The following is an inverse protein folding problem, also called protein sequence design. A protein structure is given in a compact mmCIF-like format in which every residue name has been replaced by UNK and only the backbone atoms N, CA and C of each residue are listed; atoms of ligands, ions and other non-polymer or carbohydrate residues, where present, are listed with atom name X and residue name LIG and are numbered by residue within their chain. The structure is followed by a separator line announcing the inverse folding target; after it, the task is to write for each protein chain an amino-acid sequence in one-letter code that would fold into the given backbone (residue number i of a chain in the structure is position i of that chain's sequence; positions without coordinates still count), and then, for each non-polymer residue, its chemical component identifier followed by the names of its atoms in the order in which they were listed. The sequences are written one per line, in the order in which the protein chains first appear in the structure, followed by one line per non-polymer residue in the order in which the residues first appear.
data_IF_263253195526
#
_entry.id   IF_263253195526
#
_cell.length_a   1.000
_cell.length_b   1.000
_cell.length_c   1.000
_cell.angle_alpha   90.00
_cell.angle_beta   90.00
_cell.angle_gamma   90.00
#
_symmetry.space_group_name_H-M   'P 1'
#
loop_
_entity.id
_entity.type
_entity.pdbx_description
1 polymer ?
#
# COMPACT_ATOMS: atom_id res chain seq x y z
N UNK A 1 36.17 -22.84 1.26
CA UNK A 1 35.23 -22.75 2.34
C UNK A 1 34.83 -21.63 2.75
N UNK A 2 35.45 -20.15 3.01
CA UNK A 2 35.10 -18.92 3.31
C UNK A 2 34.42 -18.41 2.60
N UNK A 3 33.91 -18.24 1.09
CA UNK A 3 32.98 -17.45 0.57
C UNK A 3 31.52 -18.42 0.44
N UNK A 4 31.74 -20.06 0.33
CA UNK A 4 30.62 -20.41 0.23
C UNK A 4 29.44 -20.33 2.17
N UNK A 5 30.34 -20.49 2.55
CA UNK A 5 29.86 -19.67 3.92
C UNK A 5 28.83 -18.57 4.15
N UNK A 6 29.90 -17.85 3.10
CA UNK A 6 29.54 -15.90 2.86
C UNK A 6 28.35 -15.93 2.24
N UNK A 7 27.88 -16.84 1.67
CA UNK A 7 26.40 -16.72 0.57
C UNK A 7 25.52 -17.35 1.24
N UNK A 8 26.05 -18.42 1.52
CA UNK A 8 24.80 -19.18 3.10
C UNK A 8 24.40 -17.79 3.66
N UNK A 9 25.35 -17.59 4.38
CA UNK A 9 24.93 -16.79 5.58
C UNK A 9 24.38 -15.78 4.97
N UNK A 10 24.27 -15.10 3.45
CA UNK A 10 23.48 -13.75 2.73
C UNK A 10 22.18 -14.47 2.68
N UNK A 11 21.97 -15.31 2.28
CA UNK A 11 20.85 -16.29 1.84
C UNK A 11 19.65 -15.77 3.47
N UNK A 12 20.24 -16.86 4.71
CA UNK A 12 19.57 -17.08 5.21
C UNK A 12 19.49 -15.42 5.82
N UNK A 13 20.10 -14.55 6.25
CA UNK A 13 19.49 -13.29 6.36
C UNK A 13 18.08 -12.86 5.88
N UNK A 14 18.25 -13.16 4.42
CA UNK A 14 17.28 -12.54 3.54
C UNK A 14 16.34 -12.93 3.47
N UNK A 15 16.22 -14.42 4.63
CA UNK A 15 14.83 -15.26 4.35
C UNK A 15 14.28 -14.78 5.64
N UNK A 16 15.22 -14.49 6.49
CA UNK A 16 14.94 -14.21 7.91
C UNK A 16 14.11 -12.54 8.01
N UNK A 17 14.56 -11.42 6.74
CA UNK A 17 14.28 -10.36 7.03
C UNK A 17 12.61 -10.87 6.59
N UNK A 18 12.57 -11.38 5.37
CA UNK A 18 11.46 -11.65 4.32
C UNK A 18 10.32 -11.91 5.05
N UNK A 19 10.30 -13.46 6.25
CA UNK A 19 9.52 -14.02 7.29
C UNK A 19 9.51 -12.76 8.22
N UNK A 20 9.77 -11.51 8.34
CA UNK A 20 9.74 -10.69 9.23
C UNK A 20 8.93 -9.88 8.91
N UNK A 21 8.35 -9.40 7.48
CA UNK A 21 7.95 -8.43 6.67
C UNK A 21 6.66 -9.27 6.84
N UNK A 22 6.50 -10.50 6.34
CA UNK A 22 5.13 -11.17 6.29
C UNK A 22 3.91 -11.52 7.74
N UNK A 23 5.32 -11.64 8.98
CA UNK A 23 4.58 -11.86 10.22
C UNK A 23 3.98 -10.18 10.58
N UNK A 24 5.36 -9.53 10.38
CA UNK A 24 4.68 -7.96 10.97
C UNK A 24 3.92 -7.68 10.02
N UNK A 25 3.73 -7.70 8.97
CA UNK A 25 2.36 -7.47 7.84
C UNK A 25 1.19 -7.90 8.27
N UNK A 26 1.04 -9.49 9.16
CA UNK A 26 -0.36 -10.06 9.61
C UNK A 26 -0.91 -9.78 10.42
N UNK A 27 0.08 -8.64 11.34
CA UNK A 27 -0.02 -8.48 12.95
C UNK A 27 -0.92 -7.40 12.87
N UNK A 28 -0.41 -6.37 11.94
CA UNK A 28 -0.43 -4.75 11.96
C UNK A 28 -1.64 -4.97 11.20
N UNK A 29 -1.84 -5.59 10.19
CA UNK A 29 -3.09 -5.43 9.11
C UNK A 29 -4.49 -5.55 9.71
N UNK A 30 -4.89 -6.45 10.93
CA UNK A 30 -5.80 -6.43 11.37
C UNK A 30 -6.44 -5.07 12.80
N UNK A 31 -5.14 -4.75 13.02
CA UNK A 31 -5.43 -3.47 13.85
C UNK A 31 -5.17 -2.06 13.35
N UNK A 32 -4.46 -2.00 12.25
CA UNK A 32 -5.31 -1.02 10.98
C UNK A 32 -6.62 -1.40 10.55
N UNK A 33 -7.00 -2.20 9.94
CA UNK A 33 -8.59 -2.38 9.38
C UNK A 33 -9.43 -1.95 11.12
N UNK A 34 -9.58 -2.66 11.78
CA UNK A 34 -10.27 -2.02 13.36
C UNK A 34 -9.73 -0.09 13.31
N UNK A 35 -9.06 0.28 13.62
CA UNK A 35 -8.72 1.37 13.57
C UNK A 35 -9.40 2.34 12.74
N UNK A 36 -9.53 2.04 11.74
CA UNK A 36 -9.67 2.74 10.42
C UNK A 36 -10.98 2.36 10.28
N UNK A 37 -11.77 1.38 10.21
CA UNK A 37 -13.29 1.17 10.24
C UNK A 37 -13.60 2.58 11.23
N UNK A 38 -13.25 2.22 12.31
CA UNK A 38 -13.87 3.06 13.47
C UNK A 38 -13.55 5.23 12.71
N UNK A 39 -12.24 4.77 12.21
CA UNK A 39 -12.36 6.53 11.70
C UNK A 39 -13.62 6.57 10.43
N UNK A 40 -13.32 5.88 9.57
CA UNK A 40 -14.53 5.95 8.47
C UNK A 40 -16.31 5.79 8.47
N UNK A 41 -16.26 5.32 9.86
CA UNK A 41 -17.94 5.35 10.34
C UNK A 41 -17.68 6.84 10.97
N UNK A 42 -16.82 7.08 12.01
CA UNK A 42 -17.02 8.43 12.42
C UNK A 42 -17.09 9.60 11.57
N UNK A 43 -16.29 9.65 10.43
CA UNK A 43 -16.33 10.65 9.49
C UNK A 43 -17.17 10.24 8.15
N UNK A 44 -17.78 9.66 8.34
CA UNK A 44 -18.96 9.36 7.38
C UNK A 44 -18.24 8.85 5.92
N UNK A 45 -17.40 8.37 5.93
CA UNK A 45 -16.72 7.97 4.71
C UNK A 45 -16.68 6.49 4.53
N UNK A 46 -18.15 6.50 4.00
CA UNK A 46 -18.60 5.01 4.23
C UNK A 46 -19.23 4.71 2.53
N UNK A 47 -18.97 3.64 1.92
CA UNK A 47 -20.08 3.01 0.85
C UNK A 47 -21.34 2.51 0.84
N UNK A 48 -21.79 3.34 0.46
CA UNK A 48 -23.13 2.99 0.85
C UNK A 48 -23.85 2.44 -0.47
N UNK A 49 -24.49 1.18 -0.52
CA UNK A 49 -25.31 0.09 -1.79
C UNK A 49 -26.10 1.12 -2.31
N UNK A 50 -26.06 0.68 -3.51
CA UNK A 50 -26.77 0.98 -4.55
C UNK A 50 -26.90 -0.47 -5.68
N UNK A 51 -27.75 -0.04 -6.33
CA UNK A 51 -28.17 -0.89 -7.64
C UNK A 51 -27.41 -1.75 -8.25
N UNK A 52 -25.78 -0.99 -8.07
CA UNK A 52 -24.51 -2.09 -8.60
C UNK A 52 -23.86 -2.43 -7.80
N UNK A 53 -24.17 -3.04 -6.92
CA UNK A 53 -23.46 -3.30 -5.34
C UNK A 53 -23.95 -4.41 -4.84
N UNK A 54 -23.61 -5.87 -4.81
CA UNK A 54 -23.92 -7.06 -4.02
C UNK A 54 -24.21 -6.27 -2.50
N UNK A 55 -23.82 -6.08 -2.25
CA UNK A 55 -23.31 -5.84 -0.40
C UNK A 55 -25.01 -5.01 0.02
N UNK A 56 -25.42 -5.28 0.90
CA UNK A 56 -26.75 -4.51 1.57
C UNK A 56 -26.26 -3.91 2.92
N UNK A 57 -25.17 -3.53 3.54
CA UNK A 57 -25.27 -2.98 4.57
C UNK A 57 -23.48 -1.93 3.75
N UNK A 58 -23.74 -1.06 4.62
CA UNK A 58 -22.38 0.35 4.66
C UNK A 58 -21.44 -0.01 4.81
N UNK A 59 -20.68 -0.12 3.96
CA UNK A 59 -18.72 -0.70 4.40
C UNK A 59 -18.14 0.80 4.23
N UNK A 60 -17.36 0.92 5.17
CA UNK A 60 -16.32 2.10 5.49
C UNK A 60 -15.02 2.18 4.36
N UNK A 61 -14.84 2.64 3.84
CA UNK A 61 -13.54 3.45 2.96
C UNK A 61 -12.40 3.12 3.35
N UNK A 62 -12.21 2.14 4.01
CA UNK A 62 -10.97 2.15 4.63
C UNK A 62 -9.69 1.30 4.12
N UNK A 63 -10.21 0.42 2.95
CA UNK A 63 -9.10 -0.93 2.28
C UNK A 63 -8.13 0.08 2.02
N UNK A 64 -7.72 1.37 1.19
CA UNK A 64 -7.14 1.66 0.80
C UNK A 64 -5.79 2.53 1.96
N UNK A 65 -6.90 3.10 2.48
CA UNK A 65 -5.96 3.56 3.31
C UNK A 65 -5.10 2.29 4.74
N UNK A 66 -5.56 1.69 4.72
CA UNK A 66 -4.84 -0.18 5.38
C UNK A 66 -3.64 0.01 4.56
N UNK A 67 -3.80 -0.15 3.51
CA UNK A 67 -2.79 -0.48 2.34
C UNK A 67 -2.00 0.56 2.10
N UNK A 68 -2.31 1.66 2.13
CA UNK A 68 -0.99 3.22 2.45
C UNK A 68 -0.27 3.00 4.05
N UNK A 69 -0.86 2.27 4.79
CA UNK A 69 -0.57 2.45 5.98
C UNK A 69 0.64 1.28 6.38
N UNK A 70 0.34 0.52 5.76
CA UNK A 70 0.93 -0.74 6.06
C UNK A 70 2.13 -0.87 4.98
N UNK A 71 2.09 -0.42 3.78
CA UNK A 71 3.19 -0.09 3.21
C UNK A 71 4.51 0.83 3.62
N UNK A 72 3.78 2.04 4.63
CA UNK A 72 4.33 2.70 5.04
C UNK A 72 5.35 2.40 6.22
N UNK A 73 4.94 1.47 6.87
CA UNK A 73 5.25 0.73 8.24
C UNK A 73 6.57 -0.17 7.61
N UNK A 74 6.26 -0.78 6.39
CA UNK A 74 7.16 -2.32 5.75
C UNK A 74 7.89 -1.35 5.70
N UNK A 75 8.01 0.26 4.62
CA UNK A 75 9.26 0.94 4.50
C UNK A 75 9.95 1.20 5.57
N UNK A 76 9.60 1.74 6.62
CA UNK A 76 9.85 1.95 7.74
C UNK A 76 10.99 0.76 8.43
N UNK A 77 10.60 -0.25 8.68
CA UNK A 77 10.74 -1.81 9.06
C UNK A 77 12.16 -1.71 8.20
N UNK A 78 12.23 -1.74 7.01
CA UNK A 78 12.97 -1.62 5.84
C UNK A 78 14.71 -0.73 6.36
N UNK A 79 14.37 0.55 6.76
CA UNK A 79 15.02 1.58 6.41
C UNK A 79 15.68 1.25 8.16
N UNK A 80 15.16 0.52 9.48
CA UNK A 80 15.63 -0.08 10.34
C UNK A 80 16.65 -0.83 10.66
N UNK A 81 16.13 -1.99 9.83
CA UNK A 81 16.83 -3.13 9.23
C UNK A 81 18.10 -3.01 8.38
N UNK A 82 18.43 -1.50 7.44
CA UNK A 82 19.21 -1.17 6.83
C UNK A 82 19.28 -1.99 5.49
N UNK A 83 18.27 -2.41 4.79
CA UNK A 83 17.90 -3.08 4.03
C UNK A 83 18.36 -2.48 2.34
N UNK A 84 19.04 -3.48 1.64
CA UNK A 84 20.14 -2.77 1.24
C UNK A 84 19.32 -2.39 -0.25
N UNK A 85 17.74 -2.54 -0.87
CA UNK A 85 17.17 -2.47 -1.78
C UNK A 85 15.81 -1.55 -1.19
N UNK A 86 16.13 -0.72 0.21
CA UNK A 86 15.37 0.50 0.73
C UNK A 86 14.88 1.12 -0.71
N UNK A 87 16.05 1.94 -1.35
CA UNK A 87 15.44 2.96 -1.94
C UNK A 87 14.03 2.73 -3.57
N UNK A 88 14.52 1.37 -3.59
CA UNK A 88 13.08 0.21 -4.64
C UNK A 88 12.17 0.43 -3.98
N UNK A 89 11.82 0.46 -2.93
CA UNK A 89 10.47 0.18 -1.92
C UNK A 89 10.17 1.78 -2.28
N UNK A 90 11.36 2.76 -2.16
CA UNK A 90 10.92 3.92 -1.50
C UNK A 90 10.03 4.53 -2.91
N UNK A 91 10.76 3.98 -4.29
CA UNK A 91 9.69 4.57 -5.17
C UNK A 91 8.42 4.04 -5.49
N UNK A 92 8.69 2.68 -5.73
CA UNK A 92 7.17 1.85 -5.27
C UNK A 92 6.19 2.54 -4.65
N UNK A 93 6.82 2.87 -3.33
CA UNK A 93 5.43 3.90 -2.33
C UNK A 93 5.42 4.89 -2.95
N UNK A 94 6.01 6.09 -3.24
CA UNK A 94 5.55 7.27 -3.90
C UNK A 94 4.50 7.29 -5.00
N UNK A 95 4.92 5.77 -6.17
CA UNK A 95 3.88 5.38 -7.05
C UNK A 95 2.79 4.89 -6.61
N UNK A 96 2.42 3.87 -5.98
CA UNK A 96 1.21 3.20 -5.17
C UNK A 96 0.38 4.48 -4.42
N UNK A 97 1.36 5.87 -3.73
CA UNK A 97 0.80 6.81 -3.06
C UNK A 97 -0.14 7.85 -3.99
N UNK A 98 0.62 8.48 -5.08
CA UNK A 98 -0.41 8.73 -6.29
C UNK A 98 -1.45 8.00 -6.42
N UNK A 99 -0.98 6.88 -6.77
CA UNK A 99 -2.82 5.98 -7.20
C UNK A 99 -3.34 6.29 -6.19
N UNK A 100 -3.12 5.48 -4.90
CA UNK A 100 -4.08 6.04 -3.94
C UNK A 100 -4.83 6.58 -3.48
N UNK A 101 -4.02 8.25 -4.08
CA UNK A 101 -4.75 9.66 -3.86
C UNK A 101 -5.96 9.89 -5.06
N UNK A 102 -5.53 9.43 -6.22
CA UNK A 102 -6.92 9.08 -7.01
C UNK A 102 -7.84 8.25 -6.51
N UNK A 103 -7.60 7.07 -6.30
CA UNK A 103 -8.27 5.89 -6.39
C UNK A 103 -9.48 6.37 -4.56
N UNK A 104 -8.94 6.92 -3.77
CA UNK A 104 -8.88 7.34 -2.67
C UNK A 104 -10.03 8.84 -3.06
N UNK A 105 -10.19 9.68 -3.98
CA UNK A 105 -10.58 11.03 -4.43
C UNK A 105 -12.08 10.11 -5.32
N UNK A 106 -11.74 9.30 -6.28
CA UNK A 106 -12.80 8.37 -7.00
C UNK A 106 -13.81 7.58 -6.44
N UNK A 107 -13.48 7.22 -4.84
CA UNK A 107 -14.47 6.28 -3.88
C UNK A 107 -15.45 7.07 -3.25
N UNK A 108 -14.80 8.32 -2.91
CA UNK A 108 -15.44 9.61 -1.89
C UNK A 108 -15.80 10.55 -2.70
N UNK A 109 -15.33 11.07 -3.77
CA UNK A 109 -16.16 11.92 -4.92
C UNK A 109 -16.26 11.29 -6.58
N UNK A 110 -17.39 10.85 -6.78
CA UNK A 110 -16.84 10.40 -8.35
C UNK A 110 -16.94 10.94 -9.06
N UNK A 111 -15.56 10.67 -9.44
CA UNK A 111 -15.04 11.10 -10.40
C UNK A 111 -15.25 11.16 -12.06
N UNK A 112 -15.41 11.90 -13.36
CA UNK A 112 -15.90 11.64 -14.45
C UNK A 112 -14.57 10.69 -14.88
N UNK A 113 -15.09 9.59 -15.87
CA UNK A 113 -14.62 8.60 -16.30
C UNK A 113 -13.25 9.23 -17.31
N UNK A 114 -13.56 9.97 -17.89
CA UNK A 114 -12.57 10.70 -19.48
C UNK A 114 -11.75 11.33 -18.37
N UNK A 115 -11.81 12.18 -17.51
CA UNK A 115 -10.89 12.81 -16.60
C UNK A 115 -10.22 11.78 -15.65
N UNK A 116 -10.57 10.58 -14.82
CA UNK A 116 -10.25 9.83 -14.51
C UNK A 116 -9.07 9.28 -15.12
N UNK A 117 -9.59 8.57 -16.46
CA UNK A 117 -8.71 8.04 -17.68
C UNK A 117 -7.25 9.13 -17.73
N UNK A 118 -7.44 10.42 -17.96
CA UNK A 118 -6.59 11.09 -18.28
C UNK A 118 -5.52 11.48 -17.06
N UNK A 119 -5.76 11.49 -16.16
CA UNK A 119 -5.00 11.64 -14.96
C UNK A 119 -4.14 10.48 -14.96
N UNK A 120 -4.97 9.42 -14.55
CA UNK A 120 -4.03 7.48 -14.65
C UNK A 120 -3.27 7.79 -16.06
N UNK A 121 -3.01 8.36 -17.48
CA UNK A 121 -2.63 8.30 -17.94
C UNK A 121 -0.84 9.09 -17.93
N UNK A 122 -1.21 10.28 -17.30
CA UNK A 122 -0.35 11.37 -17.22
C UNK A 122 0.26 10.87 -15.88
N UNK A 123 0.07 9.88 -15.23
CA UNK A 123 0.65 9.19 -14.14
C UNK A 123 1.35 8.08 -14.72
N UNK A 124 0.99 7.43 -15.53
CA UNK A 124 1.69 6.57 -15.70
C UNK A 124 3.33 6.73 -16.54
N UNK A 125 2.76 7.76 -17.59
CA UNK A 125 3.75 8.54 -17.83
C UNK A 125 5.08 9.16 -17.05
N UNK A 126 4.25 10.07 -15.87
CA UNK A 126 5.27 10.33 -15.14
C UNK A 126 6.06 9.30 -14.06
N UNK A 127 5.48 8.19 -13.99
CA UNK A 127 5.94 6.77 -13.28
C UNK A 127 7.07 6.51 -14.07
N UNK A 128 6.93 6.47 -15.84
CA UNK A 128 8.22 5.57 -16.73
C UNK A 128 8.72 6.44 -16.21
N UNK A 129 8.94 8.15 -16.31
CA UNK A 129 10.14 8.84 -16.57
C UNK A 129 10.57 9.22 -15.31
N UNK A 130 10.14 8.64 -13.71
CA UNK A 130 11.01 8.85 -13.10
C UNK A 130 11.67 7.82 -12.60
N UNK A 131 11.28 6.54 -13.56
CA UNK A 131 12.05 5.34 -13.38
C UNK A 131 13.37 5.16 -14.12
N UNK A 132 13.50 6.12 -15.04
CA UNK A 132 14.49 5.95 -16.22
C UNK A 132 15.30 7.31 -15.21
#
# INVERSE_FOLDING_TARGET
MSYFNKKIDFIITNLIDYYGIILFTILFVPILIYFFNKICFKFNIIDIPNKRKDHSLEMPVSGGLVLISILSLNLIYFKIIDYQESNFFEDIFIISLLFFVIGFIDDTKTLNTNLKVGIIIILIFFTTLYSE
#
